data_IF_116564170126
#
_entry.id   IF_116564170126
#
_cell.length_a   1.000
_cell.length_b   1.000
_cell.length_c   1.000
_cell.angle_alpha   90.00
_cell.angle_beta   90.00
_cell.angle_gamma   90.00
#
_symmetry.space_group_name_H-M   'P 1'
#
loop_
_entity.id
_entity.type
_entity.pdbx_description
1 polymer ?
#
# COMPACT_ATOMS: atom_id res chain seq x y z
N UNK A 1 8.38 -3.80 23.07
CA UNK A 1 8.20 -3.24 21.78
C UNK A 1 6.88 -2.85 21.73
N UNK A 2 6.95 -1.86 20.65
CA UNK A 2 5.10 -1.52 20.37
C UNK A 2 4.60 -1.98 19.07
N UNK A 3 3.42 -2.03 19.03
CA UNK A 3 2.69 -2.28 17.87
C UNK A 3 2.79 -0.83 17.22
N UNK A 4 2.72 -1.07 16.03
CA UNK A 4 2.20 -0.21 15.43
C UNK A 4 0.68 0.06 15.20
N UNK A 5 -0.01 1.45 15.37
CA UNK A 5 -1.23 1.24 15.63
C UNK A 5 -1.83 1.74 13.87
N UNK A 6 -2.76 0.92 13.61
CA UNK A 6 -2.96 1.25 12.14
C UNK A 6 -3.66 2.83 12.07
N UNK A 7 -3.46 3.38 11.09
CA UNK A 7 -4.25 4.93 11.04
C UNK A 7 -4.13 5.15 9.28
N UNK A 8 -5.28 6.37 9.38
CA UNK A 8 -5.12 6.71 8.32
C UNK A 8 -4.78 8.53 7.72
N UNK A 9 -4.22 8.18 6.82
CA UNK A 9 -3.26 9.52 6.80
C UNK A 9 -4.06 9.86 5.41
N UNK A 10 -4.42 11.45 5.70
CA UNK A 10 -4.91 12.62 4.72
C UNK A 10 -3.93 13.40 3.82
N UNK A 11 -4.10 13.25 2.82
CA UNK A 11 -3.47 14.42 1.77
C UNK A 11 -4.61 15.06 0.86
N UNK A 12 -3.47 15.98 0.30
CA UNK A 12 -4.79 16.88 -0.92
C UNK A 12 -5.14 16.10 -1.66
N UNK A 13 -4.42 15.53 -2.16
CA UNK A 13 -4.78 13.94 -3.53
C UNK A 13 -5.03 12.97 -3.25
N UNK A 14 -4.97 12.38 -2.12
CA UNK A 14 -4.84 10.83 -1.96
C UNK A 14 -5.16 10.54 -0.82
N UNK A 15 -5.82 9.89 -0.06
CA UNK A 15 -5.87 9.46 1.35
C UNK A 15 -5.33 7.64 1.24
N UNK A 16 -4.33 7.92 2.62
CA UNK A 16 -4.04 6.06 2.84
C UNK A 16 -4.97 5.85 3.89
N UNK A 17 -5.51 4.48 3.79
CA UNK A 17 -5.87 4.01 4.87
C UNK A 17 -5.90 2.73 4.86
N UNK A 18 -6.22 1.73 6.32
CA UNK A 18 -5.33 0.78 6.23
C UNK A 18 -6.32 -0.61 5.42
N UNK A 19 -4.97 -1.21 4.89
CA UNK A 19 -5.20 -2.27 3.91
C UNK A 19 -6.17 -3.31 4.57
N UNK A 20 -7.58 -4.04 4.27
CA UNK A 20 -8.10 -5.12 4.51
C UNK A 20 -8.69 -5.50 3.16
N UNK A 21 -9.30 -6.94 3.46
CA UNK A 21 -10.24 -7.74 2.95
C UNK A 21 -10.91 -7.10 1.57
N UNK A 22 -11.36 -5.57 2.47
CA UNK A 22 -12.52 -4.98 1.32
C UNK A 22 -11.66 -4.41 0.19
N UNK A 23 -10.69 -4.65 -0.25
CA UNK A 23 -10.34 -4.01 -1.27
C UNK A 23 -9.32 -5.54 -2.16
N UNK A 24 -9.98 -6.58 -2.25
CA UNK A 24 -9.42 -8.00 -2.69
C UNK A 24 -10.19 -7.82 -4.13
N UNK A 25 -11.07 -6.89 -4.41
CA UNK A 25 -11.53 -7.08 -5.57
C UNK A 25 -10.76 -5.90 -6.56
N UNK A 26 -10.59 -4.97 -5.62
CA UNK A 26 -10.15 -3.67 -5.99
C UNK A 26 -8.63 -3.99 -7.13
N UNK A 27 -7.81 -4.70 -5.89
CA UNK A 27 -6.50 -5.27 -5.92
C UNK A 27 -6.34 -5.94 -7.30
N UNK A 28 -7.34 -7.14 -7.24
CA UNK A 28 -7.41 -8.29 -8.22
C UNK A 28 -7.26 -6.88 -9.57
N UNK A 29 -7.98 -6.18 -9.67
CA UNK A 29 -8.52 -5.47 -10.90
C UNK A 29 -7.34 -4.95 -11.77
N UNK A 30 -6.62 -4.33 -10.65
CA UNK A 30 -5.24 -3.45 -10.82
C UNK A 30 -4.36 -4.55 -11.29
N UNK A 31 -4.24 -5.52 -11.10
CA UNK A 31 -3.05 -6.93 -11.07
C UNK A 31 -3.12 -7.48 -12.12
N UNK A 32 -4.40 -7.17 -12.74
CA UNK A 32 -4.78 -7.63 -14.01
C UNK A 32 -4.13 -6.97 -15.55
N UNK A 33 -3.38 -5.99 -14.92
CA UNK A 33 -2.42 -5.31 -15.55
C UNK A 33 -1.19 -5.73 -16.18
N UNK A 34 -0.36 -6.49 -17.37
CA UNK A 34 0.49 -6.96 -16.86
C UNK A 34 1.70 -5.83 -17.32
N UNK A 35 1.60 -4.35 -16.96
CA UNK A 35 2.50 -3.49 -16.77
C UNK A 35 2.64 -3.21 -15.59
N UNK A 36 1.82 -3.51 -14.71
CA UNK A 36 1.99 -3.46 -13.49
C UNK A 36 2.83 -5.40 -12.86
N UNK A 37 2.62 -6.36 -13.51
CA UNK A 37 3.47 -7.56 -12.91
C UNK A 37 5.28 -7.20 -13.78
N UNK A 38 5.55 -6.42 -14.45
CA UNK A 38 6.47 -6.14 -14.80
C UNK A 38 7.32 -5.39 -14.11
N UNK A 39 6.75 -4.91 -13.42
CA UNK A 39 7.25 -3.72 -12.21
C UNK A 39 7.35 -3.54 -10.76
N UNK A 40 6.92 -5.25 -10.65
CA UNK A 40 6.52 -5.73 -9.08
C UNK A 40 7.11 -7.83 -9.14
N UNK A 41 6.93 -8.00 -8.35
CA UNK A 41 6.94 -9.11 -8.03
C UNK A 41 5.62 -10.17 -8.36
N UNK A 42 4.90 -9.57 -8.30
CA UNK A 42 3.58 -10.13 -8.15
C UNK A 42 3.34 -11.27 -9.65
N UNK A 43 2.95 -12.44 -9.46
CA UNK A 43 3.02 -13.19 -10.59
C UNK A 43 1.76 -12.36 -11.32
N UNK A 44 1.67 -13.29 -13.02
CA UNK A 44 0.47 -12.88 -13.41
C UNK A 44 0.23 -13.74 -14.61
N UNK A 45 -0.66 -14.31 -14.56
CA UNK A 45 -2.36 -13.81 -13.75
C UNK A 45 -2.37 -13.66 -12.37
N UNK A 46 -2.67 -12.63 -12.44
CA UNK A 46 -3.11 -12.61 -10.46
C UNK A 46 -4.44 -13.08 -10.39
N UNK A 47 -4.52 -13.99 -9.49
CA UNK A 47 -6.30 -14.39 -9.01
C UNK A 47 -6.81 -13.59 -8.01
N UNK A 48 -7.80 -14.01 -7.77
CA UNK A 48 -8.54 -13.23 -6.29
C UNK A 48 -8.14 -14.11 -5.34
N UNK A 49 -7.92 -15.17 -5.45
CA UNK A 49 -7.52 -16.19 -4.35
C UNK A 49 -5.54 -15.82 -3.48
N UNK A 50 -5.01 -14.86 -4.52
CA UNK A 50 -4.09 -14.51 -4.32
C UNK A 50 -4.10 -13.10 -3.50
N UNK A 51 -5.18 -12.48 -3.99
CA UNK A 51 -5.65 -11.12 -3.06
C UNK A 51 -5.72 -11.27 -1.89
N UNK A 52 -6.71 -12.50 -1.66
CA UNK A 52 -7.07 -12.54 -0.26
C UNK A 52 -5.62 -12.75 0.75
N UNK A 53 -5.29 -14.16 -0.05
CA UNK A 53 -3.90 -14.15 0.69
C UNK A 53 -3.09 -13.50 1.80
N UNK A 54 -2.80 -12.66 0.05
CA UNK A 54 -2.07 -11.27 0.63
C UNK A 54 -2.37 -10.11 1.63
N UNK A 55 -3.92 -10.05 1.55
CA UNK A 55 -4.39 -9.24 2.37
C UNK A 55 -5.06 -9.48 3.47
N UNK A 56 -4.90 -10.88 3.69
CA UNK A 56 -5.18 -11.15 5.18
C UNK A 56 -3.99 -11.34 6.11
N UNK A 57 -3.10 -10.78 5.47
CA UNK A 57 -1.71 -10.52 6.66
C UNK A 57 -1.99 -9.35 7.01
N UNK A 58 -2.06 -8.02 6.39
CA UNK A 58 -2.45 -6.67 6.34
C UNK A 58 -2.33 -6.06 8.25
N UNK A 59 -3.43 -6.41 8.66
CA UNK A 59 -3.74 -6.69 10.26
C UNK A 59 -2.55 -7.08 11.38
N UNK A 60 -2.07 -7.89 10.43
CA UNK A 60 -0.82 -8.65 10.90
C UNK A 60 0.58 -7.91 11.27
N UNK A 61 0.63 -7.50 9.73
CA UNK A 61 2.16 -6.26 9.71
C UNK A 61 1.64 -5.23 10.70
N UNK A 62 0.53 -4.90 11.12
CA UNK A 62 0.73 -3.69 11.72
C UNK A 62 0.72 -3.92 13.05
N UNK A 63 0.35 -5.37 13.48
CA UNK A 63 0.61 -5.69 14.44
C UNK A 63 2.40 -5.77 15.01
N UNK A 64 3.04 -6.03 13.61
CA UNK A 64 4.47 -6.22 13.63
C UNK A 64 5.36 -4.87 13.23
N UNK A 65 4.80 -3.91 13.34
CA UNK A 65 5.54 -2.62 13.42
C UNK A 65 5.60 -2.17 11.57
N UNK A 66 4.55 -3.00 10.55
CA UNK A 66 5.01 -2.57 9.54
C UNK A 66 3.59 -2.29 8.85
N UNK A 67 3.65 -0.96 8.68
CA UNK A 67 2.20 0.01 7.93
C UNK A 67 1.81 -0.74 6.42
N UNK A 68 0.86 -1.25 6.14
CA UNK A 68 -0.08 -1.62 4.70
C UNK A 68 -1.05 -0.80 4.25
N UNK A 69 -0.75 0.29 3.34
CA UNK A 69 -2.28 1.48 3.20
C UNK A 69 -2.77 0.65 1.71
N UNK A 70 -4.19 1.13 1.57
CA UNK A 70 -4.89 1.05 0.58
C UNK A 70 -4.48 3.11 0.16
N UNK A 71 -3.92 3.10 -1.13
CA UNK A 71 -3.85 4.27 -1.79
C UNK A 71 -5.10 5.01 -2.43
N UNK A 72 -6.28 5.96 -1.90
CA UNK A 72 -7.34 6.14 -2.34
C UNK A 72 -7.53 7.57 -3.00
N UNK A 73 -7.74 8.24 -4.11
CA UNK A 73 -8.48 9.51 -4.37
C UNK A 73 -9.22 9.93 -3.11
N UNK A 74 -8.42 11.50 -3.14
CA UNK A 74 -9.02 12.14 -1.90
C UNK A 74 -10.60 12.56 -2.40
N UNK A 75 -10.70 12.73 -3.79
CA UNK A 75 -11.30 13.30 -4.53
C UNK A 75 -13.05 12.62 -4.92
N UNK A 76 -12.74 11.30 -4.99
CA UNK A 76 -13.78 10.04 -5.32
C UNK A 76 -13.67 8.75 -4.27
N UNK A 77 -12.32 8.68 -3.67
CA UNK A 77 -12.42 7.41 -3.05
C UNK A 77 -12.01 6.49 -3.78
N UNK A 78 -11.85 6.42 -4.90
CA UNK A 78 -11.63 5.48 -6.03
C UNK A 78 -9.87 4.90 -5.96
N UNK A 79 -10.09 3.44 -6.04
CA UNK A 79 -8.54 2.73 -5.28
C UNK A 79 -7.89 3.14 -6.59
N UNK A 80 -6.18 3.60 -5.82
CA UNK A 80 -5.91 3.70 -6.70
C UNK A 80 -4.25 2.61 -6.84
N UNK A 81 -3.91 1.98 -5.53
CA UNK A 81 -2.61 1.52 -5.58
C UNK A 81 -2.67 0.84 -4.18
N UNK A 82 -1.79 0.42 -3.37
CA UNK A 82 -1.25 0.14 -2.14
C UNK A 82 0.34 0.74 -1.98
N UNK A 83 0.61 0.76 -1.02
CA UNK A 83 1.77 1.32 -0.27
C UNK A 83 2.17 0.30 0.56
N UNK A 84 3.46 -0.56 1.40
CA UNK A 84 3.63 -0.80 2.32
C UNK A 84 5.31 -0.09 3.08
N UNK A 85 5.16 -0.34 4.06
CA UNK A 85 6.52 0.19 4.79
C UNK A 85 7.08 -0.98 5.68
N UNK A 86 7.95 -1.37 5.59
CA UNK A 86 8.56 -2.47 6.74
C UNK A 86 9.86 -1.46 7.08
N UNK A 87 9.79 -2.43 8.97
CA UNK A 87 11.30 -1.78 9.23
C UNK A 87 12.58 -2.77 8.96
N UNK A 88 13.65 -2.06 8.55
CA UNK A 88 14.73 -2.99 8.49
C UNK A 88 15.06 -4.55 9.38
N UNK A 89 15.33 -5.16 9.05
CA UNK A 89 15.50 -6.60 9.67
C UNK A 89 16.80 -6.53 10.51
N UNK A 90 17.79 -5.97 9.50
CA UNK A 90 18.86 -6.00 10.05
C UNK A 90 19.59 -4.96 10.76
N UNK A 91 19.23 -3.74 10.85
CA UNK A 91 19.04 -2.26 11.05
C UNK A 91 17.78 -1.85 11.07
N UNK A 92 17.60 -1.77 12.42
CA UNK A 92 15.83 -0.95 12.67
C UNK A 92 15.88 0.28 12.72
N UNK A 93 17.02 0.73 12.37
CA UNK A 93 16.61 2.21 11.88
C UNK A 93 16.44 2.76 9.97
N UNK A 94 16.65 1.21 9.50
CA UNK A 94 16.37 1.01 8.14
C UNK A 94 15.05 1.08 8.18
N UNK A 95 14.23 1.66 6.71
CA UNK A 95 13.16 1.03 6.25
C UNK A 95 12.91 0.84 4.63
N UNK A 96 12.26 -0.01 4.39
CA UNK A 96 11.66 -0.25 3.14
C UNK A 96 10.69 -0.22 2.64
N UNK A 97 10.14 0.46 1.43
CA UNK A 97 8.56 0.56 0.87
C UNK A 97 8.62 -0.18 -0.59
N UNK A 98 7.25 -0.81 -0.61
CA UNK A 98 6.78 -1.33 -1.72
C UNK A 98 5.67 -0.19 -2.23
N UNK A 99 5.29 0.04 -3.29
CA UNK A 99 4.50 0.13 -3.73
C UNK A 99 3.82 0.21 -4.90
N UNK A 100 2.49 0.24 -5.47
CA UNK A 100 2.39 0.05 -6.78
C UNK A 100 0.83 1.06 -6.80
N UNK A 101 0.67 1.37 -8.18
CA UNK A 101 -0.10 2.38 -8.34
C UNK A 101 -1.10 2.36 -9.97
N UNK A 102 -2.24 2.45 -9.92
CA UNK A 102 -3.00 1.95 -11.44
C UNK A 102 -2.26 2.47 -12.55
N UNK A 103 -1.96 1.96 -13.77
CA UNK A 103 -1.25 2.57 -14.91
C UNK A 103 -1.87 3.75 -15.28
N UNK A 104 -3.49 3.97 -14.89
CA UNK A 104 -4.44 5.31 -15.67
C UNK A 104 -3.96 6.33 -14.96
N UNK A 105 -3.51 6.22 -13.30
CA UNK A 105 -2.82 7.47 -12.80
C UNK A 105 -1.37 7.76 -12.34
N UNK A 106 -0.51 7.15 -13.33
CA UNK A 106 0.57 7.52 -13.69
C UNK A 106 0.58 8.76 -14.40
N UNK A 107 1.96 9.50 -13.42
CA UNK A 107 2.34 10.42 -14.09
C UNK A 107 1.31 11.90 -13.16
N UNK A 108 0.93 11.41 -12.88
CA UNK A 108 -0.21 12.82 -11.86
C UNK A 108 0.09 12.96 -10.28
N UNK A 109 1.65 12.35 -9.66
CA UNK A 109 2.06 13.05 -8.17
C UNK A 109 1.41 12.48 -7.69
N UNK A 110 0.19 11.31 -7.43
CA UNK A 110 -0.35 10.98 -6.50
C UNK A 110 0.65 9.67 -5.64
N UNK A 111 1.84 9.04 -6.57
CA UNK A 111 2.66 8.40 -5.36
C UNK A 111 3.07 9.24 -4.90
N UNK A 112 4.08 9.91 -5.30
CA UNK A 112 4.85 11.49 -4.88
C UNK A 112 4.28 11.75 -3.79
N UNK A 113 2.87 12.14 -3.50
CA UNK A 113 2.49 12.50 -2.27
C UNK A 113 2.10 11.76 -1.25
N UNK A 114 1.55 10.17 -1.80
CA UNK A 114 1.70 8.82 -0.80
C UNK A 114 3.37 8.72 -0.51
N UNK A 115 3.74 9.02 -0.94
CA UNK A 115 5.00 8.35 -0.14
C UNK A 115 5.60 9.66 0.78
N UNK A 116 5.33 11.03 0.60
CA UNK A 116 5.48 12.16 1.36
C UNK A 116 4.90 11.75 2.93
N UNK A 117 3.30 11.54 2.51
CA UNK A 117 2.96 11.20 4.14
C UNK A 117 3.22 9.72 4.78
N UNK A 118 3.82 8.58 3.74
CA UNK A 118 4.16 7.67 3.86
C UNK A 118 5.57 8.03 5.12
N UNK A 119 6.50 8.77 4.75
CA UNK A 119 8.10 9.30 5.67
C UNK A 119 7.47 9.87 6.78
N UNK A 120 6.54 10.67 6.83
CA UNK A 120 5.98 11.61 7.87
C UNK A 120 5.75 10.74 8.64
N UNK A 121 4.98 10.12 8.37
CA UNK A 121 4.38 8.61 9.21
C UNK A 121 5.11 8.04 9.80
N UNK A 122 6.47 7.49 9.32
CA UNK A 122 7.76 7.09 9.99
C UNK A 122 8.52 7.00 10.83
N UNK A 123 8.82 8.66 10.69
CA UNK A 123 9.12 10.00 11.32
C UNK A 123 8.68 9.89 13.07
N UNK A 124 7.41 10.28 12.75
CA UNK A 124 6.53 9.67 13.87
C UNK A 124 6.35 9.00 14.51
N UNK A 125 6.68 8.13 14.20
CA UNK A 125 6.98 6.29 14.91
C UNK A 125 7.98 6.16 16.15
#
# INVERSE_FOLDING_TARGET
MSETVSQTLQGSRVTLVPMNLDFVDAITEVFQDARISETTTVPHPYTRDMAVEHLSRSEESWKNGNADWAILSAKNQRFLGRLEFWRGQRDPKSAEVGYFIRTDAWGEGFMTEALGLAVDFAFDQ
#
